data_IF_298098723723
#
_entry.id   IF_298098723723
#
_cell.length_a   1.000
_cell.length_b   1.000
_cell.length_c   1.000
_cell.angle_alpha   90.00
_cell.angle_beta   90.00
_cell.angle_gamma   90.00
#
_symmetry.space_group_name_H-M   'P 1'
#
loop_
_entity.id
_entity.type
_entity.pdbx_description
1 polymer ?
#
# COMPACT_ATOMS: atom_id res chain seq x y z
N UNK A 1 15.15 -16.93 -17.92
CA UNK A 1 15.18 -15.43 -17.39
C UNK A 1 13.92 -14.96 -18.74
N UNK A 2 14.23 -15.46 -19.76
CA UNK A 2 13.16 -14.79 -20.74
C UNK A 2 11.57 -15.36 -20.87
N UNK A 3 11.35 -16.17 -20.16
CA UNK A 3 9.79 -16.91 -20.26
C UNK A 3 9.17 -16.14 -18.53
N UNK A 4 10.03 -15.44 -18.07
CA UNK A 4 9.55 -14.87 -16.84
C UNK A 4 9.42 -13.17 -16.68
N UNK A 5 10.52 -12.56 -17.34
CA UNK A 5 9.97 -11.22 -18.44
C UNK A 5 9.11 -11.15 -18.84
N UNK A 6 8.71 -12.07 -20.01
CA UNK A 6 7.83 -12.59 -20.98
C UNK A 6 6.32 -12.45 -20.08
N UNK A 7 6.25 -12.94 -18.94
CA UNK A 7 5.31 -13.20 -18.40
C UNK A 7 4.80 -12.50 -17.56
N UNK A 8 5.57 -10.90 -17.12
CA UNK A 8 5.50 -9.83 -16.50
C UNK A 8 5.21 -8.48 -17.53
N UNK A 9 5.90 -9.19 -18.63
CA UNK A 9 5.32 -8.27 -19.76
C UNK A 9 3.48 -8.08 -20.21
N UNK A 10 3.61 -9.81 -19.96
CA UNK A 10 1.96 -10.07 -20.45
C UNK A 10 1.04 -9.73 -19.69
N UNK A 11 1.11 -9.85 -18.23
CA UNK A 11 0.46 -9.36 -17.19
C UNK A 11 -0.35 -7.76 -17.37
N UNK A 12 1.21 -7.05 -17.00
CA UNK A 12 1.19 -5.91 -17.16
C UNK A 12 0.22 -5.45 -18.16
N UNK A 13 0.44 -5.86 -19.13
CA UNK A 13 -0.43 -5.12 -20.73
C UNK A 13 -1.98 -5.30 -20.39
N UNK A 14 -1.86 -6.73 -19.97
CA UNK A 14 -3.63 -7.41 -19.92
C UNK A 14 -4.48 -6.05 -18.57
N UNK A 15 -3.67 -6.42 -17.37
CA UNK A 15 -3.95 -5.58 -16.20
C UNK A 15 -4.08 -4.38 -15.91
N UNK A 16 -3.27 -3.48 -17.00
CA UNK A 16 -2.76 -2.14 -16.60
C UNK A 16 -4.34 -1.06 -17.70
N UNK A 17 -5.16 -0.95 -16.73
CA UNK A 17 -5.72 0.02 -17.14
C UNK A 17 -5.48 1.38 -16.78
N UNK A 18 -6.36 2.38 -17.47
CA UNK A 18 -6.74 3.58 -17.23
C UNK A 18 -6.68 3.94 -15.43
N UNK A 19 -6.38 4.82 -14.80
CA UNK A 19 -6.60 5.27 -13.57
C UNK A 19 -5.93 6.20 -12.60
N UNK A 20 -5.54 6.15 -11.42
CA UNK A 20 -4.94 6.83 -10.56
C UNK A 20 -3.07 6.11 -10.50
N UNK A 21 -2.70 6.82 -9.40
CA UNK A 21 -1.61 6.67 -9.92
C UNK A 21 -1.38 5.44 -9.00
N UNK A 22 -1.62 5.48 -7.50
CA UNK A 22 -2.13 4.41 -6.60
C UNK A 22 -1.98 2.78 -7.50
N UNK A 23 -3.54 3.07 -8.29
CA UNK A 23 -3.94 2.20 -9.13
C UNK A 23 -3.06 1.21 -9.56
N UNK A 24 -2.51 2.09 -10.53
CA UNK A 24 -1.15 1.47 -11.73
C UNK A 24 -0.18 0.90 -11.11
N UNK A 25 0.28 1.56 -9.82
CA UNK A 25 1.42 1.11 -8.56
C UNK A 25 1.18 0.17 -8.34
N UNK A 26 -0.76 -0.42 -7.72
CA UNK A 26 -0.87 -1.62 -7.48
C UNK A 26 -1.09 -2.54 -8.50
N UNK A 27 -1.31 -2.54 -9.50
CA UNK A 27 -1.13 -3.44 -10.97
C UNK A 27 0.30 -4.03 -11.21
N UNK A 28 1.03 -3.48 -11.31
CA UNK A 28 2.49 -3.21 -11.23
C UNK A 28 3.42 -4.15 -9.61
N UNK A 29 2.78 -4.27 -8.67
CA UNK A 29 2.87 -5.07 -7.68
C UNK A 29 2.47 -6.46 -7.42
N UNK A 30 1.26 -6.24 -8.20
CA UNK A 30 0.46 -7.71 -8.77
C UNK A 30 1.30 -8.30 -9.38
N UNK A 31 1.76 -7.81 -10.46
CA UNK A 31 2.67 -8.45 -11.49
C UNK A 31 4.27 -8.94 -10.91
N UNK A 32 4.55 -8.46 -10.02
CA UNK A 32 6.07 -8.20 -9.71
C UNK A 32 5.27 -9.44 -8.31
N UNK A 33 4.93 -9.80 -7.98
CA UNK A 33 4.41 -10.62 -7.11
C UNK A 33 4.06 -12.37 -7.96
N UNK A 34 3.24 -12.08 -9.01
CA UNK A 34 3.39 -13.57 -9.51
C UNK A 34 4.51 -14.05 -10.20
N UNK A 35 5.41 -12.80 -10.76
CA UNK A 35 6.55 -13.35 -10.84
C UNK A 35 7.48 -14.01 -10.32
N UNK A 36 7.24 -13.33 -9.15
CA UNK A 36 8.07 -13.76 -7.51
C UNK A 36 7.61 -15.58 -7.30
N UNK A 37 6.41 -15.66 -7.39
CA UNK A 37 5.93 -16.62 -7.29
C UNK A 37 6.13 -18.02 -8.25
N UNK A 38 6.22 -17.32 -9.54
CA UNK A 38 6.74 -18.31 -10.44
C UNK A 38 8.26 -18.76 -10.40
N UNK A 39 8.96 -17.64 -10.48
CA UNK A 39 10.02 -17.78 -9.66
C UNK A 39 10.51 -18.45 -8.36
N UNK A 40 9.43 -19.13 -7.65
CA UNK A 40 9.57 -19.75 -6.69
C UNK A 40 10.39 -19.54 -5.29
N UNK A 41 10.20 -18.04 -5.59
CA UNK A 41 11.26 -17.38 -4.57
C UNK A 41 10.31 -16.65 -3.47
N UNK A 42 10.43 -18.01 -2.94
CA UNK A 42 9.77 -18.04 -1.47
C UNK A 42 11.15 -17.81 -0.22
N UNK A 43 10.43 -17.02 0.59
CA UNK A 43 11.26 -16.46 1.66
C UNK A 43 10.66 -16.93 3.07
N UNK A 44 11.36 -17.43 4.32
CA UNK A 44 10.65 -17.66 5.25
C UNK A 44 9.98 -16.34 5.91
N UNK A 45 9.32 -16.63 6.39
CA UNK A 45 8.61 -15.49 7.07
C UNK A 45 9.37 -14.56 8.24
N UNK A 46 9.70 -13.53 8.17
CA UNK A 46 10.54 -12.90 9.25
C UNK A 46 10.58 -13.02 10.58
N UNK A 47 11.20 -13.34 11.59
CA UNK A 47 11.35 -13.46 12.88
C UNK A 47 10.79 -11.94 13.47
N UNK A 48 10.40 -11.13 12.88
CA UNK A 48 9.63 -9.92 13.35
C UNK A 48 8.25 -9.63 12.66
N UNK A 49 8.24 -10.31 11.91
CA UNK A 49 6.85 -10.20 11.11
C UNK A 49 5.70 -10.26 12.36
N UNK A 50 5.39 -11.08 13.20
CA UNK A 50 4.28 -11.31 13.96
C UNK A 50 4.38 -9.92 14.80
N UNK A 51 5.37 -9.70 15.80
CA UNK A 51 5.41 -8.28 16.17
C UNK A 51 5.37 -6.99 15.47
N UNK A 52 5.70 -7.05 14.02
CA UNK A 52 5.10 -6.00 13.21
C UNK A 52 3.62 -5.99 12.78
N UNK A 53 3.08 -7.43 12.99
CA UNK A 53 1.68 -7.42 12.86
C UNK A 53 0.72 -7.04 13.86
N UNK A 54 1.42 -7.21 15.15
CA UNK A 54 0.66 -7.07 16.31
C UNK A 54 0.59 -5.49 16.60
N UNK A 55 2.16 -4.68 16.82
CA UNK A 55 2.10 -3.37 16.43
C UNK A 55 1.22 -3.01 15.34
N UNK A 56 0.74 -3.67 14.30
CA UNK A 56 -0.66 -2.66 13.19
C UNK A 56 -1.78 -3.27 14.05
N UNK A 57 -2.17 -4.05 14.59
CA UNK A 57 -3.48 -4.41 15.08
C UNK A 57 -3.77 -3.51 16.43
N UNK A 58 -2.93 -3.56 17.20
CA UNK A 58 -2.73 -2.50 18.39
C UNK A 58 -3.36 -0.82 17.67
N UNK A 59 -2.21 -0.57 16.91
CA UNK A 59 -2.67 0.92 16.60
C UNK A 59 -4.22 0.84 16.03
N UNK A 60 -4.54 -0.22 14.57
CA UNK A 60 -5.91 -0.32 14.60
C UNK A 60 -6.87 -0.57 15.69
N UNK A 61 -6.76 -1.05 16.73
CA UNK A 61 -7.50 -1.26 18.09
C UNK A 61 -7.98 0.30 18.49
N UNK A 62 -6.36 1.34 18.60
CA UNK A 62 -6.74 2.52 19.24
C UNK A 62 -7.40 3.24 18.58
N UNK A 63 -7.12 3.32 17.26
CA UNK A 63 -8.27 4.08 16.21
C UNK A 63 -9.70 3.44 16.26
N UNK A 64 -9.91 2.51 16.18
CA UNK A 64 -11.17 1.99 16.38
C UNK A 64 -12.03 2.54 17.65
N UNK A 65 -11.23 2.24 19.26
CA UNK A 65 -11.68 3.13 20.25
C UNK A 65 -11.96 4.14 20.26
N UNK A 66 -11.00 5.30 19.54
CA UNK A 66 -11.33 6.94 19.29
C UNK A 66 -12.68 6.80 18.56
N UNK A 67 -12.58 6.38 17.64
CA UNK A 67 -14.04 6.02 16.75
C UNK A 67 -14.80 6.07 17.42
N UNK A 68 -14.95 4.92 18.29
CA UNK A 68 -16.57 4.86 19.23
C UNK A 68 -16.46 6.18 19.92
N UNK A 69 -15.24 6.59 20.93
CA UNK A 69 -15.74 7.61 21.80
C UNK A 69 -16.26 8.68 21.25
N UNK A 70 -15.63 8.72 19.71
CA UNK A 70 -16.39 10.10 18.78
C UNK A 70 -17.63 10.08 18.95
N UNK A 71 -18.39 8.73 18.50
CA UNK A 71 -19.40 8.64 18.19
C UNK A 71 -20.27 8.73 19.14
N UNK A 72 -19.82 8.04 20.71
CA UNK A 72 -20.46 8.90 21.62
C UNK A 72 -20.33 10.38 21.84
N UNK A 73 -19.70 10.84 21.73
CA UNK A 73 -19.18 12.64 21.72
C UNK A 73 -20.63 12.93 21.06
N UNK A 74 -20.59 12.64 19.58
CA UNK A 74 -21.32 12.79 18.31
C UNK A 74 -22.53 12.86 19.25
N UNK A 75 -23.13 11.50 19.31
CA UNK A 75 -24.56 11.27 19.78
C UNK A 75 -25.05 12.18 20.69
N UNK A 76 -23.76 12.60 22.01
CA UNK A 76 -24.27 13.74 23.01
C UNK A 76 -24.37 14.90 22.66
N UNK A 77 -23.27 15.85 21.42
CA UNK A 77 -24.07 16.79 21.12
C UNK A 77 -25.00 17.09 20.31
N UNK A 78 -25.41 15.94 19.68
CA UNK A 78 -26.69 15.86 18.79
C UNK A 78 -27.67 16.28 19.83
N UNK A 79 -27.56 15.48 20.94
CA UNK A 79 -28.77 16.12 22.38
C UNK A 79 -27.95 17.16 23.11
N UNK A 80 -27.61 17.87 22.77
CA UNK A 80 -27.42 19.30 23.29
C UNK A 80 -26.57 18.88 24.89
N UNK A 81 -25.90 17.74 24.56
CA UNK A 81 -25.38 17.60 26.17
C UNK A 81 -23.71 17.97 26.31
N UNK A 82 -22.83 17.92 27.59
CA UNK A 82 -21.51 17.83 26.24
C UNK A 82 -20.60 16.65 26.56
N UNK A 83 -19.69 16.55 26.27
CA UNK A 83 -19.12 15.32 26.20
C UNK A 83 -18.33 14.60 27.16
N UNK A 84 -18.05 13.25 27.35
CA UNK A 84 -17.90 12.79 27.79
C UNK A 84 -16.20 13.26 28.78
N UNK A 85 -16.03 13.04 29.63
CA UNK A 85 -14.61 13.26 30.27
C UNK A 85 -13.61 12.33 29.90
N UNK A 86 -12.33 12.52 29.21
CA UNK A 86 -11.58 11.77 28.79
C UNK A 86 -10.76 10.64 29.64
N UNK A 87 -10.13 10.15 28.99
CA UNK A 87 -9.52 8.47 30.69
C UNK A 87 -8.37 8.96 31.39
N UNK A 88 -8.24 10.55 31.46
CA UNK A 88 -7.58 10.91 32.38
C UNK A 88 -8.52 11.98 32.81
N UNK A 89 -9.84 11.77 33.14
CA UNK A 89 -11.08 12.58 33.50
C UNK A 89 -11.03 13.99 33.70
N UNK A 90 -10.55 14.52 32.73
CA UNK A 90 -10.08 15.72 32.12
C UNK A 90 -11.58 16.31 30.96
N UNK A 91 -12.21 16.95 31.06
CA UNK A 91 -13.07 17.90 30.37
C UNK A 91 -12.35 17.56 28.25
N UNK A 92 -13.34 17.19 27.93
CA UNK A 92 -13.50 17.15 26.63
C UNK A 92 -13.82 18.34 25.89
N UNK A 93 -13.00 19.24 24.95
CA UNK A 93 -13.83 20.24 24.67
C UNK A 93 -14.88 20.19 23.63
N UNK A 94 -15.63 21.45 23.73
CA UNK A 94 -17.41 21.16 22.96
C UNK A 94 -17.41 21.44 21.68
N UNK A 95 -16.85 20.31 20.93
CA UNK A 95 -17.37 20.19 19.53
C UNK A 95 -18.39 20.48 18.79
N UNK A 96 -18.54 20.80 17.64
CA UNK A 96 -19.67 21.18 16.76
C UNK A 96 -20.14 19.64 16.58
N UNK A 97 -21.41 19.29 16.44
CA UNK A 97 -21.77 17.64 15.52
C UNK A 97 -21.04 17.31 14.19
N UNK A 98 -21.01 18.74 13.48
CA UNK A 98 -20.13 18.53 12.07
C UNK A 98 -18.58 18.40 12.24
N UNK A 99 -17.81 19.31 13.36
CA UNK A 99 -16.55 18.95 13.56
C UNK A 99 -16.55 17.54 13.81
N UNK A 100 -17.25 16.98 14.75
CA UNK A 100 -17.32 15.46 15.40
C UNK A 100 -17.35 14.13 14.06
N UNK A 101 -18.05 14.94 13.44
CA UNK A 101 -18.38 13.84 12.03
C UNK A 101 -17.41 13.62 11.22
N UNK A 102 -16.82 14.93 10.53
CA UNK A 102 -15.59 14.95 10.15
C UNK A 102 -14.27 14.23 10.58
N UNK A 103 -14.11 14.58 11.97
CA UNK A 103 -13.10 13.43 12.61
C UNK A 103 -13.32 11.76 12.78
N UNK A 104 -14.54 11.23 12.78
CA UNK A 104 -14.77 10.28 12.88
C UNK A 104 -14.63 9.65 11.23
N UNK A 105 -15.14 10.46 10.14
CA UNK A 105 -14.64 9.81 8.62
C UNK A 105 -13.25 10.00 8.86
N UNK A 106 -12.30 11.20 8.86
CA UNK A 106 -10.90 11.12 8.82
C UNK A 106 -10.36 9.78 9.72
N UNK A 107 -10.76 9.16 10.77
CA UNK A 107 -10.32 8.01 11.60
C UNK A 107 -11.07 6.82 10.43
N UNK A 108 -12.26 6.75 10.13
CA UNK A 108 -12.63 5.61 9.15
C UNK A 108 -11.29 5.26 8.10
N UNK A 109 -11.17 7.06 7.20
CA UNK A 109 -10.14 6.37 6.20
C UNK A 109 -9.41 5.75 6.83
N UNK A 110 -8.60 6.40 8.18
CA UNK A 110 -7.60 6.06 8.10
C UNK A 110 -6.95 4.22 8.73
N UNK A 111 -8.36 3.60 9.41
CA UNK A 111 -8.80 2.19 9.70
C UNK A 111 -8.40 1.87 8.14
N UNK A 112 -9.39 1.93 7.29
CA UNK A 112 -9.44 1.14 5.91
C UNK A 112 -8.26 1.30 5.79
N UNK A 113 -7.63 2.46 5.22
CA UNK A 113 -5.76 2.08 4.84
C UNK A 113 -5.00 1.57 5.60
N UNK A 114 -4.94 1.54 6.91
CA UNK A 114 -4.40 0.72 7.98
C UNK A 114 -4.69 -1.26 7.32
N UNK A 115 -5.82 -1.26 7.62
CA UNK A 115 -6.25 -2.66 7.07
C UNK A 115 -5.66 -3.40 5.98
N UNK A 116 -5.82 -2.48 4.78
CA UNK A 116 -5.75 -2.55 3.69
C UNK A 116 -3.95 -3.02 3.71
N UNK A 117 -3.16 -2.51 4.42
CA UNK A 117 -1.62 -2.06 4.34
C UNK A 117 -1.66 -3.45 5.28
N UNK A 118 -1.87 -3.41 5.94
CA UNK A 118 -2.02 -4.92 7.04
C UNK A 118 -2.06 -6.19 6.34
N UNK A 119 -3.19 -6.47 5.58
CA UNK A 119 -3.68 -7.87 4.33
C UNK A 119 -1.96 -7.40 3.38
N UNK A 120 -2.16 -6.72 2.73
CA UNK A 120 -0.99 -6.41 1.67
C UNK A 120 0.47 -7.14 1.86
N UNK A 121 0.91 -6.67 3.26
CA UNK A 121 1.92 -6.88 4.19
C UNK A 121 1.72 -8.80 4.54
N UNK A 122 0.94 -9.32 4.86
CA UNK A 122 0.58 -10.77 5.46
C UNK A 122 0.42 -11.56 3.91
N UNK A 123 -0.04 -10.57 2.85
CA UNK A 123 -0.34 -11.37 1.73
C UNK A 123 1.26 -11.87 0.82
N UNK A 124 2.01 -11.15 1.42
CA UNK A 124 3.62 -10.63 0.86
C UNK A 124 4.48 -11.59 1.59
N UNK A 125 4.32 -12.04 3.24
CA UNK A 125 5.15 -12.56 4.06
C UNK A 125 6.49 -13.46 3.39
N UNK A 126 5.63 -14.21 2.92
CA UNK A 126 6.55 -15.46 2.65
C UNK A 126 7.35 -15.29 0.82
N UNK A 127 7.33 -13.95 0.33
CA UNK A 127 7.42 -13.77 -1.22
C UNK A 127 8.76 -12.80 -1.21
N UNK A 128 9.46 -13.30 -1.81
CA UNK A 128 10.76 -12.16 -1.63
C UNK A 128 10.60 -11.57 -3.29
N UNK A 129 10.04 -10.22 -3.18
CA UNK A 129 9.46 -9.35 -4.02
C UNK A 129 10.68 -8.44 -4.94
N UNK A 130 11.91 -8.29 -3.60
CA UNK A 130 13.07 -8.14 -4.46
C UNK A 130 14.22 -8.99 -5.47
N UNK A 131 14.06 -10.11 -4.82
CA UNK A 131 14.91 -11.05 -5.93
C UNK A 131 14.21 -10.56 -7.33
N UNK A 132 13.11 -11.40 -7.80
CA UNK A 132 12.67 -10.95 -9.35
C UNK A 132 12.50 -9.94 -9.98
N UNK A 133 12.38 -8.93 -9.53
CA UNK A 133 12.42 -7.50 -9.91
C UNK A 133 13.87 -7.07 -10.19
N UNK A 134 14.86 -7.54 -9.22
CA UNK A 134 16.55 -7.31 -9.45
C UNK A 134 17.51 -8.49 -10.75
N UNK A 135 16.60 -9.75 -10.93
CA UNK A 135 17.38 -10.54 -11.55
C UNK A 135 16.68 -11.33 -12.70
N UNK A 136 15.35 -10.81 -12.52
CA UNK A 136 14.50 -11.68 -13.38
C UNK A 136 13.69 -11.21 -14.47
N UNK A 137 13.19 -9.64 -13.84
CA UNK A 137 13.02 -9.15 -14.73
C UNK A 137 13.94 -8.09 -15.58
N UNK A 138 13.38 -8.24 -16.98
CA UNK A 138 14.18 -6.91 -17.78
C UNK A 138 13.78 -5.33 -17.55
N UNK A 139 14.74 -4.98 -17.01
CA UNK A 139 14.53 -3.44 -16.33
C UNK A 139 13.78 -2.68 -17.70
N UNK A 140 13.98 -2.66 -18.67
CA UNK A 140 13.11 -2.05 -19.92
C UNK A 140 11.65 -2.37 -19.60
N UNK A 141 10.99 -3.28 -19.95
CA UNK A 141 9.76 -3.57 -19.71
C UNK A 141 9.46 -2.59 -18.16
N UNK A 142 10.14 -2.73 -17.58
CA UNK A 142 9.31 -1.54 -16.32
C UNK A 142 9.63 -0.47 -16.53
N UNK A 143 10.99 0.02 -17.13
CA UNK A 143 10.67 1.31 -17.82
C UNK A 143 10.13 1.64 -18.76
N UNK A 144 9.77 0.66 -19.84
CA UNK A 144 8.69 0.85 -20.73
C UNK A 144 7.51 1.43 -20.33
N UNK A 145 6.77 0.23 -19.94
CA UNK A 145 5.57 0.72 -18.96
C UNK A 145 5.45 1.85 -18.12
N UNK A 146 6.42 2.19 -17.14
CA UNK A 146 5.94 3.41 -16.78
C UNK A 146 6.24 4.55 -17.38
N UNK A 147 6.98 4.66 -18.50
CA UNK A 147 6.65 5.57 -19.76
C UNK A 147 5.47 5.89 -20.20
N UNK A 148 4.95 4.55 -21.03
CA UNK A 148 3.52 4.47 -21.54
C UNK A 148 2.49 4.52 -20.43
N UNK A 149 2.34 4.68 -18.91
CA UNK A 149 1.29 4.88 -18.02
C UNK A 149 2.00 6.06 -17.46
N UNK A 150 2.46 6.76 -17.30
CA UNK A 150 2.73 8.38 -16.62
C UNK A 150 3.52 7.85 -15.32
N UNK A 151 3.62 6.66 -15.14
CA UNK A 151 4.20 6.48 -13.93
C UNK A 151 5.57 6.69 -13.04
N UNK A 152 5.78 7.61 -12.23
CA UNK A 152 7.43 8.03 -12.13
C UNK A 152 8.09 7.03 -11.48
N UNK A 153 9.42 7.16 -12.54
CA UNK A 153 10.42 5.64 -11.82
C UNK A 153 10.72 4.74 -10.43
N UNK A 154 10.60 6.32 -9.64
CA UNK A 154 11.21 6.10 -8.35
C UNK A 154 9.80 5.73 -7.93
N UNK A 155 8.90 6.17 -7.91
CA UNK A 155 8.11 4.79 -7.29
C UNK A 155 8.19 3.31 -7.71
N UNK A 156 8.84 3.24 -8.35
CA UNK A 156 9.15 1.39 -9.15
C UNK A 156 10.36 1.22 -8.47
N UNK A 157 11.28 1.62 -8.63
CA UNK A 157 13.03 1.31 -9.01
C UNK A 157 13.20 2.71 -7.46
N UNK A 158 13.99 1.91 -6.62
CA UNK A 158 14.80 2.91 -6.03
C UNK A 158 16.18 3.14 -6.27
N UNK A 159 16.47 4.51 -5.44
CA UNK A 159 17.79 4.81 -6.23
C UNK A 159 19.07 4.02 -6.89
N UNK A 160 19.16 2.55 -5.50
CA UNK A 160 19.69 1.54 -5.79
C UNK A 160 19.75 0.58 -7.35
N UNK A 161 18.22 0.55 -7.76
CA UNK A 161 17.87 0.04 -8.69
C UNK A 161 18.32 1.25 -9.95
N UNK A 162 17.75 2.22 -9.40
CA UNK A 162 18.04 3.42 -10.45
C UNK A 162 19.46 3.51 -11.42
N UNK A 163 20.62 3.84 -10.09
CA UNK A 163 21.82 3.35 -10.23
C UNK A 163 22.54 2.43 -10.99
N UNK A 164 21.60 0.79 -10.83
CA UNK A 164 21.81 -0.23 -11.33
C UNK A 164 21.32 -0.71 -12.66
N UNK A 165 20.69 0.61 -13.35
CA UNK A 165 19.89 0.24 -14.66
C UNK A 165 19.90 1.05 -15.22
N UNK A 166 20.74 1.93 -15.35
CA UNK A 166 20.89 3.51 -16.34
C UNK A 166 20.56 3.02 -17.74
N UNK A 167 21.44 1.97 -17.58
CA UNK A 167 21.15 1.18 -19.35
C UNK A 167 19.99 1.22 -19.77
N UNK A 168 19.12 1.05 -18.71
CA UNK A 168 17.84 0.28 -19.56
C UNK A 168 16.72 1.84 -19.64
N UNK A 169 16.95 2.81 -19.18
CA UNK A 169 16.60 4.12 -19.12
C UNK A 169 15.85 4.74 -20.49
N UNK A 170 16.75 4.72 -21.06
CA UNK A 170 16.52 5.33 -22.74
C UNK A 170 15.57 4.57 -23.60
N UNK A 171 14.98 3.72 -23.06
CA UNK A 171 14.21 2.52 -23.59
C UNK A 171 13.18 3.53 -24.05
N UNK A 172 12.55 3.13 -25.56
CA UNK A 172 11.32 3.86 -26.21
C UNK A 172 9.94 3.28 -25.54
N UNK A 173 9.04 3.89 -25.14
CA UNK A 173 8.45 3.54 -24.72
C UNK A 173 6.96 2.46 -25.39
N UNK A 174 7.54 1.94 -26.49
CA UNK A 174 6.85 1.35 -27.25
C UNK A 174 7.38 -0.05 -27.31
N UNK A 175 8.74 -0.49 -26.68
CA UNK A 175 9.56 -1.73 -26.53
C UNK A 175 8.77 -2.52 -26.11
N UNK A 176 8.73 -3.57 -26.87
CA UNK A 176 8.11 -4.93 -26.32
C UNK A 176 9.17 -6.14 -26.61
N UNK A 177 9.17 -7.28 -25.45
CA UNK A 177 9.65 -7.96 -25.11
C UNK A 177 9.63 -9.47 -25.65
#
# INVERSE_FOLDING_TARGET
>A
MEMISLTCWIQLNKETKEGTLPEKIAVYQHANKEVAIICNHQRSVSKSHDAQMSRLNEKIMDLKTQREELKVDLSRARKGKPPLKDREGKTKRNLSSEALEKKIAQIDSKIEKMELDKKIKEDLKTVALGTSKINYLDPRITVAWCKRHEVPIEKIFNKSLLAKFTWAMDVDPSFRF
#
